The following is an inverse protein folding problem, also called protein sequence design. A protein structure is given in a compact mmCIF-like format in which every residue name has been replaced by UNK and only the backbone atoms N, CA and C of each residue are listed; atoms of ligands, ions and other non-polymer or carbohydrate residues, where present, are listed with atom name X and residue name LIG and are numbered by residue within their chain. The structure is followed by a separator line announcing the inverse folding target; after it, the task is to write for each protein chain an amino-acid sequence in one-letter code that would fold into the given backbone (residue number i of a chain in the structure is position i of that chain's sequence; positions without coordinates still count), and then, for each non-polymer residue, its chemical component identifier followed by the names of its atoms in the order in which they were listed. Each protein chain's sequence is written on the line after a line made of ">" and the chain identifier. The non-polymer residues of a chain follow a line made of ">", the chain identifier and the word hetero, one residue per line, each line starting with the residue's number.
data_IF_815142953342
#
_entry.id   IF_815142953342
#
_cell.length_a   1.000
_cell.length_b   1.000
_cell.length_c   1.000
_cell.angle_alpha   90.00
_cell.angle_beta   90.00
_cell.angle_gamma   90.00
#
_symmetry.space_group_name_H-M   'P 1'
#
loop_
_entity.id
_entity.type
_entity.pdbx_description
1 polymer ?
#
# COMPACT_ATOMS: atom_id res chain seq x y z
N UNK A 1 43.42 9.23 -4.46
CA UNK A 1 41.89 9.10 -3.83
C UNK A 1 40.27 8.95 -4.80
N UNK A 2 40.41 9.97 -5.77
CA UNK A 2 39.35 9.57 -6.55
C UNK A 2 38.74 8.16 -7.23
N UNK A 3 39.99 6.98 -7.61
CA UNK A 3 39.43 6.06 -8.66
C UNK A 3 38.81 4.88 -7.77
N UNK A 4 39.04 5.12 -6.17
CA UNK A 4 38.44 4.04 -5.45
C UNK A 4 37.35 3.70 -5.32
N UNK A 5 36.22 5.44 -4.94
CA UNK A 5 35.52 5.87 -4.70
C UNK A 5 34.31 5.24 -5.94
N UNK A 6 34.84 5.24 -7.51
CA UNK A 6 33.91 4.91 -8.64
C UNK A 6 33.90 3.59 -8.73
N UNK A 7 34.57 2.98 -8.32
CA UNK A 7 34.62 1.30 -8.22
C UNK A 7 33.59 0.42 -7.16
N UNK A 8 33.33 1.83 -6.16
CA UNK A 8 32.43 0.86 -4.62
C UNK A 8 30.67 1.16 -5.65
N UNK A 9 31.13 2.61 -6.10
CA UNK A 9 29.54 2.65 -6.63
C UNK A 9 28.92 2.26 -7.84
N UNK A 10 30.05 1.56 -9.09
CA UNK A 10 29.12 1.19 -9.74
C UNK A 10 29.14 -0.40 -9.14
N UNK A 11 29.54 -1.07 -8.51
CA UNK A 11 29.31 -2.65 -7.81
C UNK A 11 27.96 -2.49 -7.17
N UNK A 12 27.82 -1.11 -6.82
CA UNK A 12 26.39 -1.21 -5.78
C UNK A 12 24.94 -0.79 -7.09
N UNK A 13 25.34 -0.56 -8.07
CA UNK A 13 24.43 0.00 -9.10
C UNK A 13 24.17 -1.81 -9.80
N UNK A 14 25.44 -2.45 -9.77
CA UNK A 14 24.88 -3.95 -10.51
C UNK A 14 24.33 -4.76 -9.27
N UNK A 15 24.59 -4.61 -8.08
CA UNK A 15 23.83 -5.23 -7.14
C UNK A 15 22.77 -5.25 -7.18
N UNK A 16 22.09 -4.10 -6.92
CA UNK A 16 20.45 -3.46 -6.84
C UNK A 16 20.14 -4.44 -8.58
N UNK A 17 20.57 -3.74 -9.81
CA UNK A 17 20.09 -4.28 -11.01
C UNK A 17 20.07 -5.91 -10.97
N UNK A 18 20.93 -6.45 -10.02
CA UNK A 18 21.26 -8.31 -10.06
C UNK A 18 19.83 -8.59 -9.17
N UNK A 19 19.25 -7.60 -7.81
CA UNK A 19 18.93 -8.10 -7.05
C UNK A 19 17.49 -7.72 -7.56
N UNK A 20 16.75 -7.12 -8.11
CA UNK A 20 15.61 -6.57 -9.00
C UNK A 20 15.32 -7.28 -10.10
N UNK A 21 16.52 -7.94 -10.80
CA UNK A 21 16.07 -9.05 -11.79
C UNK A 21 16.42 -10.38 -11.22
N UNK A 22 16.84 -10.70 -9.90
CA UNK A 22 16.49 -11.78 -9.36
C UNK A 22 14.78 -12.02 -8.42
N UNK A 23 14.83 -10.48 -7.80
CA UNK A 23 12.77 -10.42 -7.92
C UNK A 23 12.20 -10.58 -8.51
N UNK A 24 12.62 -10.16 -10.08
CA UNK A 24 11.71 -10.18 -10.89
C UNK A 24 11.59 -11.74 -11.61
N UNK A 25 12.85 -12.69 -11.57
CA UNK A 25 12.97 -14.63 -11.88
C UNK A 25 12.09 -14.49 -11.00
N UNK A 26 12.28 -14.65 -9.55
CA UNK A 26 11.03 -15.25 -8.57
C UNK A 26 9.90 -15.33 -8.88
N UNK A 27 9.14 -14.28 -9.70
CA UNK A 27 7.63 -13.73 -9.61
C UNK A 27 7.22 -14.04 -10.89
N UNK A 28 8.20 -14.47 -11.78
CA UNK A 28 7.87 -14.99 -13.24
C UNK A 28 6.71 -16.55 -12.97
N UNK A 29 7.82 -17.36 -12.13
CA UNK A 29 7.41 -18.91 -11.90
C UNK A 29 5.97 -18.68 -10.94
N UNK A 30 5.89 -17.99 -9.92
CA UNK A 30 4.79 -17.83 -9.18
C UNK A 30 3.27 -17.72 -9.79
N UNK A 31 3.23 -16.83 -11.41
CA UNK A 31 2.27 -16.66 -12.17
C UNK A 31 1.52 -17.59 -12.43
N UNK A 32 2.06 -18.88 -12.17
CA UNK A 32 1.12 -20.29 -12.37
C UNK A 32 0.66 -20.82 -11.54
N UNK A 33 0.26 -20.38 -10.14
CA UNK A 33 -0.25 -21.13 -9.53
C UNK A 33 -1.76 -21.45 -10.15
N UNK A 34 -2.22 -22.78 -8.89
CA UNK A 34 -3.51 -23.19 -9.38
C UNK A 34 -4.75 -22.16 -9.48
N UNK A 35 -5.09 -21.38 -10.30
CA UNK A 35 -6.22 -20.15 -10.74
C UNK A 35 -7.39 -21.13 -9.93
N UNK A 36 -8.10 -20.42 -8.96
CA UNK A 36 -9.56 -20.73 -8.65
C UNK A 36 -10.59 -20.92 -9.89
N UNK A 37 -11.21 -21.84 -9.38
CA UNK A 37 -12.35 -22.04 -10.59
C UNK A 37 -13.57 -21.13 -10.78
N UNK A 38 -13.91 -20.86 -12.35
CA UNK A 38 -14.83 -19.82 -12.43
C UNK A 38 -16.55 -20.38 -12.08
N UNK A 39 -16.96 -20.72 -10.69
CA UNK A 39 -17.77 -21.24 -10.39
C UNK A 39 -18.74 -20.49 -8.93
N UNK A 40 -18.26 -19.17 -9.38
CA UNK A 40 -19.39 -17.82 -8.73
C UNK A 40 -20.90 -17.76 -9.79
N UNK A 41 -21.56 -17.21 -8.93
CA UNK A 41 -22.77 -16.79 -9.91
C UNK A 41 -22.80 -15.78 -9.01
N UNK A 42 -23.17 -14.81 -10.22
CA UNK A 42 -23.64 -13.32 -9.87
C UNK A 42 -25.11 -13.40 -10.37
N UNK A 43 -26.15 -12.46 -9.93
CA UNK A 43 -27.47 -12.39 -10.85
C UNK A 43 -27.31 -10.51 -10.41
N UNK A 44 -27.97 -10.21 -11.55
CA UNK A 44 -28.36 -8.69 -11.55
C UNK A 44 -29.64 -8.57 -11.53
N UNK A 45 -29.98 -6.98 -11.27
CA UNK A 45 -31.21 -6.56 -10.84
C UNK A 45 -31.87 -6.69 -12.17
N UNK A 46 -31.90 -6.60 -13.54
CA UNK A 46 -32.31 -7.28 -14.59
C UNK A 46 -32.93 -8.92 -14.82
N UNK A 47 -32.26 -9.49 -14.21
CA UNK A 47 -31.97 -10.47 -13.89
C UNK A 47 -31.01 -11.39 -14.71
N UNK A 48 -30.35 -11.04 -15.56
CA UNK A 48 -28.90 -11.38 -16.06
C UNK A 48 -28.12 -12.10 -14.83
N UNK A 49 -27.61 -13.52 -15.75
CA UNK A 49 -27.14 -14.41 -14.84
C UNK A 49 -25.71 -14.74 -15.03
N UNK A 50 -24.71 -14.46 -14.37
CA UNK A 50 -23.02 -14.84 -14.96
C UNK A 50 -22.36 -15.82 -14.16
N UNK A 51 -21.81 -16.54 -14.56
CA UNK A 51 -20.80 -17.93 -13.97
C UNK A 51 -19.73 -16.88 -14.25
N UNK A 52 -18.96 -17.10 -13.08
CA UNK A 52 -17.55 -16.39 -12.79
C UNK A 52 -17.26 -16.59 -11.66
N UNK A 53 -15.39 -16.23 -12.15
CA UNK A 53 -14.77 -15.85 -10.76
C UNK A 53 -15.02 -14.49 -10.24
N UNK A 54 -15.65 -14.88 -8.62
CA UNK A 54 -15.73 -12.85 -7.79
C UNK A 54 -13.91 -12.76 -7.86
N UNK A 55 -13.42 -11.96 -8.33
CA UNK A 55 -11.74 -10.99 -7.89
C UNK A 55 -12.09 -10.63 -7.04
N UNK A 56 -13.26 -9.24 -6.65
CA UNK A 56 -12.97 -8.67 -5.29
C UNK A 56 -14.45 -7.37 -5.75
N UNK A 57 -14.83 -7.23 -4.57
CA UNK A 57 -15.24 -6.06 -4.14
C UNK A 57 -14.82 -4.57 -3.93
N UNK A 58 -14.76 -3.92 -3.91
CA UNK A 58 -14.04 -2.64 -4.00
C UNK A 58 -14.89 -1.00 -4.47
N UNK A 59 -14.68 -0.54 -3.41
CA UNK A 59 -15.42 0.73 -3.62
C UNK A 59 -16.86 0.85 -4.40
N UNK A 60 -17.68 -0.02 -4.45
CA UNK A 60 -18.98 -0.13 -5.09
C UNK A 60 -18.67 -0.76 -6.29
N UNK A 61 -17.41 -1.60 -6.62
CA UNK A 61 -17.25 -2.19 -7.88
C UNK A 61 -17.35 -3.51 -8.03
N UNK A 62 -18.01 -4.45 -8.04
CA UNK A 62 -17.70 -5.97 -8.25
C UNK A 62 -17.10 -6.41 -9.58
N UNK A 63 -15.55 -6.79 -8.78
CA UNK A 63 -14.54 -7.57 -10.22
C UNK A 63 -14.86 -8.60 -9.82
N UNK A 64 -15.23 -9.30 -11.34
CA UNK A 64 -15.45 -10.58 -11.50
C UNK A 64 -14.56 -11.03 -13.06
N UNK A 65 -13.99 -12.75 -13.26
CA UNK A 65 -13.61 -12.73 -14.65
C UNK A 65 -14.47 -13.86 -14.56
N UNK A 66 -15.26 -13.66 -16.24
CA UNK A 66 -16.19 -14.97 -16.74
C UNK A 66 -14.73 -15.56 -17.70
N UNK A 67 -15.62 -16.95 -18.17
CA UNK A 67 -14.72 -17.58 -19.08
C UNK A 67 -15.10 -17.01 -20.83
N UNK A 68 -15.78 -16.33 -20.95
CA UNK A 68 -16.35 -16.04 -22.14
C UNK A 68 -15.72 -14.36 -22.50
N UNK A 69 -15.88 -13.80 -21.41
CA UNK A 69 -15.95 -12.21 -21.55
C UNK A 69 -14.93 -11.44 -21.06
N UNK A 70 -13.99 -12.83 -20.04
CA UNK A 70 -12.71 -12.21 -19.59
C UNK A 70 -12.69 -11.13 -18.19
N UNK A 71 -12.09 -10.13 -17.71
CA UNK A 71 -12.82 -9.40 -16.66
C UNK A 71 -13.97 -8.01 -16.78
N UNK A 72 -15.07 -8.40 -15.56
CA UNK A 72 -16.37 -7.52 -15.94
C UNK A 72 -16.09 -6.67 -14.68
N UNK A 73 -16.48 -4.68 -14.50
CA UNK A 73 -16.15 -4.08 -13.26
C UNK A 73 -18.08 -4.18 -13.56
N UNK A 74 -18.90 -4.36 -12.23
CA UNK A 74 -20.00 -4.25 -12.21
C UNK A 74 -20.26 -3.67 -11.23
N UNK A 75 -21.41 -2.67 -11.50
CA UNK A 75 -22.01 -1.35 -10.10
C UNK A 75 -22.31 -2.60 -9.04
N UNK A 76 -22.31 -2.59 -7.33
CA UNK A 76 -22.37 -3.16 -6.40
C UNK A 76 -23.98 -3.03 -6.51
N UNK A 77 -25.15 -1.73 -6.72
CA UNK A 77 -26.51 -1.81 -6.60
C UNK A 77 -27.38 -2.51 -7.71
N UNK A 78 -26.32 -2.39 -8.98
CA UNK A 78 -26.86 -3.63 -9.88
C UNK A 78 -26.77 -5.12 -9.51
N UNK A 79 -26.04 -5.70 -8.72
CA UNK A 79 -26.15 -6.94 -8.41
C UNK A 79 -27.20 -6.84 -7.36
N UNK A 80 -28.14 -7.92 -7.55
CA UNK A 80 -29.23 -8.68 -6.89
C UNK A 80 -28.74 -9.79 -6.20
N UNK A 81 -28.07 -10.67 -6.33
CA UNK A 81 -27.44 -11.67 -5.87
C UNK A 81 -26.06 -12.38 -6.06
N UNK A 82 -25.52 -13.23 -5.57
CA UNK A 82 -24.11 -13.77 -5.35
C UNK A 82 -24.33 -14.77 -4.37
N UNK A 83 -23.72 -15.80 -5.05
CA UNK A 83 -23.36 -17.35 -4.25
C UNK A 83 -21.93 -17.43 -5.02
N UNK A 84 -21.52 -17.69 -3.55
CA UNK A 84 -20.13 -18.27 -4.07
C UNK A 84 -19.87 -19.56 -2.73
N UNK A 85 -18.77 -20.88 -2.98
CA UNK A 85 -18.48 -21.54 -2.11
C UNK A 85 -17.25 -21.17 -1.27
N UNK A 86 -16.95 -20.57 -2.18
CA UNK A 86 -15.45 -19.90 -1.83
C UNK A 86 -15.34 -18.73 -0.59
N UNK A 87 -14.47 -19.26 0.17
CA UNK A 87 -14.46 -18.19 1.52
C UNK A 87 -14.19 -16.77 1.26
N UNK A 88 -14.54 -15.70 1.38
CA UNK A 88 -13.91 -14.53 1.93
C UNK A 88 -14.27 -13.39 2.65
N UNK A 89 -13.33 -12.34 2.95
CA UNK A 89 -13.39 -11.51 3.97
C UNK A 89 -14.43 -10.14 3.27
N UNK A 90 -15.13 -10.65 4.49
CA UNK A 90 -16.29 -9.10 3.77
C UNK A 90 -16.18 -8.02 4.77
N UNK A 91 -15.97 -6.58 4.35
CA UNK A 91 -15.83 -5.57 5.24
C UNK A 91 -17.33 -5.00 5.24
N UNK A 92 -18.06 -4.32 6.03
CA UNK A 92 -19.09 -3.62 5.73
C UNK A 92 -18.91 -2.00 6.43
N UNK A 93 -19.88 -1.56 6.53
CA UNK A 93 -19.82 0.64 7.17
C UNK A 93 -19.07 -0.10 8.34
N UNK A 94 -18.01 0.82 8.49
CA UNK A 94 -17.44 0.56 9.52
C UNK A 94 -16.51 0.37 10.70
N UNK A 95 -15.84 -0.46 8.93
CA UNK A 95 -14.78 -1.75 9.01
C UNK A 95 -14.67 -2.90 10.07
N UNK A 96 -16.13 -3.40 9.98
CA UNK A 96 -15.90 -4.62 10.72
C UNK A 96 -16.30 -5.10 9.44
N UNK A 97 -15.43 -6.47 10.07
CA UNK A 97 -15.01 -7.73 9.01
C UNK A 97 -15.26 -9.12 9.60
N UNK A 98 -16.44 -9.61 8.67
CA UNK A 98 -16.31 -11.03 8.82
C UNK A 98 -15.36 -12.50 7.26
N UNK A 99 -15.55 -13.51 7.71
CA UNK A 99 -14.92 -14.68 7.18
C UNK A 99 -15.77 -15.77 6.86
N UNK A 100 -16.14 -16.43 5.35
CA UNK A 100 -17.15 -17.56 5.07
C UNK A 100 -16.99 -17.47 3.72
N UNK A 101 -17.67 -18.35 3.44
CA UNK A 101 -18.35 -18.64 2.20
C UNK A 101 -19.56 -17.17 1.91
N UNK A 102 -20.15 -16.66 0.94
CA UNK A 102 -20.91 -15.96 0.40
C UNK A 102 -22.51 -16.22 -0.03
N UNK A 103 -23.75 -16.18 -0.12
CA UNK A 103 -24.61 -16.30 -0.38
C UNK A 103 -25.47 -14.94 0.09
N UNK A 104 -26.74 -14.46 -0.77
CA UNK A 104 -27.51 -13.70 -0.50
C UNK A 104 -28.79 -14.58 -0.32
N UNK A 105 -29.94 -14.04 0.52
CA UNK A 105 -30.81 -14.08 1.04
C UNK A 105 -31.92 -14.08 -0.17
N UNK A 106 -33.37 -15.16 0.21
CA UNK A 106 -34.50 -15.02 -1.19
C UNK A 106 -34.80 -14.04 -1.27
N UNK A 107 -34.89 -12.72 -0.94
CA UNK A 107 -35.17 -11.75 -1.26
C UNK A 107 -34.06 -10.39 -1.62
N UNK A 108 -32.49 -10.87 -1.73
CA UNK A 108 -31.42 -10.22 -2.55
C UNK A 108 -31.41 -8.99 -2.32
N UNK A 109 -31.49 -8.62 -0.49
CA UNK A 109 -31.35 -7.28 0.91
C UNK A 109 -30.46 -8.00 1.65
N UNK A 110 -29.79 -9.17 1.66
CA UNK A 110 -28.81 -9.72 2.67
C UNK A 110 -27.86 -10.73 2.12
N UNK A 111 -26.41 -10.18 2.27
CA UNK A 111 -25.61 -10.90 2.08
C UNK A 111 -25.39 -11.83 3.45
N UNK A 112 -25.64 -13.16 3.47
CA UNK A 112 -25.09 -14.17 4.11
C UNK A 112 -23.72 -14.96 4.14
N UNK A 113 -22.73 -14.78 5.47
CA UNK A 113 -21.73 -14.78 5.29
C UNK A 113 -21.39 -15.79 6.65
N UNK A 114 -20.37 -16.99 5.92
CA UNK A 114 -20.33 -18.57 6.80
C UNK A 114 -21.51 -19.30 6.23
N UNK A 115 -21.07 -19.84 6.96
CA UNK A 115 -21.75 -21.80 7.00
C UNK A 115 -22.48 -22.12 7.98
N UNK A 116 -24.06 -22.33 7.79
CA UNK A 116 -24.65 -23.36 9.18
C UNK A 116 -24.55 -22.46 10.12
N UNK A 117 -24.32 -22.37 11.66
CA UNK A 117 -25.08 -22.20 12.82
C UNK A 117 -24.38 -20.80 12.82
N UNK A 118 -23.43 -20.47 12.07
CA UNK A 118 -22.24 -19.62 12.48
C UNK A 118 -22.71 -18.31 11.44
N UNK A 119 -23.73 -18.31 10.40
CA UNK A 119 -23.81 -17.44 9.67
C UNK A 119 -24.47 -16.17 9.99
N UNK A 120 -23.62 -14.91 9.56
CA UNK A 120 -23.51 -13.43 9.81
C UNK A 120 -24.31 -13.18 8.75
N UNK A 121 -25.90 -12.49 8.71
CA UNK A 121 -25.99 -11.31 8.14
C UNK A 121 -25.95 -10.51 8.08
N UNK A 122 -25.37 -9.50 7.01
CA UNK A 122 -25.05 -8.30 6.36
C UNK A 122 -25.67 -7.72 5.36
N UNK A 123 -26.68 -6.75 5.52
CA UNK A 123 -27.23 -5.90 4.34
C UNK A 123 -26.63 -5.19 2.85
N UNK A 124 -26.70 -5.63 1.97
CA UNK A 124 -26.60 -5.46 0.82
C UNK A 124 -25.73 -4.31 0.82
N UNK A 125 -26.26 -3.29 1.16
CA UNK A 125 -25.95 -1.90 1.29
C UNK A 125 -24.45 -1.57 1.60
N UNK A 126 -24.43 -2.16 3.00
CA UNK A 126 -23.59 -2.17 3.93
C UNK A 126 -22.52 -2.99 3.49
N UNK A 127 -22.19 -3.58 2.45
CA UNK A 127 -20.86 -4.67 2.49
C UNK A 127 -20.18 -3.44 1.45
N UNK A 128 -19.18 -2.89 1.79
CA UNK A 128 -18.20 -2.16 1.49
C UNK A 128 -16.72 -2.93 0.90
N UNK A 129 -16.54 -3.88 1.12
CA UNK A 129 -15.50 -4.86 0.47
C UNK A 129 -15.75 -6.25 0.44
N UNK A 130 -15.72 -7.05 -0.32
CA UNK A 130 -14.95 -8.47 -0.59
C UNK A 130 -13.74 -8.71 -1.41
N UNK A 131 -12.95 -9.77 -0.27
CA UNK A 131 -11.66 -10.26 -0.86
C UNK A 131 -12.05 -11.77 -0.83
N UNK A 132 -11.56 -12.60 -1.55
CA UNK A 132 -11.60 -14.08 -1.68
C UNK A 132 -10.46 -14.12 -1.10
N UNK A 133 -10.46 -14.96 -0.34
CA UNK A 133 -9.19 -15.99 0.69
C UNK A 133 -8.86 -16.76 -0.34
N UNK A 134 -7.77 -16.42 -0.58
CA UNK A 134 -6.75 -17.37 -1.83
C UNK A 134 -6.30 -18.48 -0.97
N UNK A 135 -6.47 -19.12 -1.25
CA UNK A 135 -5.61 -21.01 -0.61
C UNK A 135 -3.97 -20.81 -0.72
N UNK A 136 -3.79 -19.89 -1.80
CA UNK A 136 -2.37 -20.24 -2.25
C UNK A 136 -1.49 -18.66 -1.59
N UNK A 137 -0.70 -18.65 -0.88
CA UNK A 137 -0.03 -17.94 -0.19
C UNK A 137 0.20 -16.43 -1.56
N UNK A 138 0.63 -17.13 -2.66
CA UNK A 138 1.16 -16.35 -4.14
C UNK A 138 -0.12 -15.57 -3.87
N UNK A 139 -1.32 -16.11 -4.19
CA UNK A 139 -2.48 -15.40 -5.07
C UNK A 139 -2.86 -14.33 -3.73
N UNK A 140 -2.16 -14.25 -2.16
CA UNK A 140 -2.42 -13.45 -1.36
C UNK A 140 -1.86 -12.24 -1.61
N UNK A 141 -0.78 -11.96 -2.59
CA UNK A 141 0.29 -10.92 -2.87
C UNK A 141 -0.50 -10.04 -3.50
N UNK A 142 -0.64 -8.59 -3.43
CA UNK A 142 -0.50 -7.97 -4.29
C UNK A 142 0.02 -6.35 -4.87
N UNK A 143 0.51 -5.74 -5.29
CA UNK A 143 1.78 -4.90 -5.54
C UNK A 143 1.96 -4.49 -7.11
N UNK A 144 3.10 -3.54 -6.78
CA UNK A 144 3.49 -2.81 -7.78
C UNK A 144 4.50 -2.37 -7.43
N UNK A 145 5.72 -2.56 -8.93
CA UNK A 145 6.87 -2.00 -9.70
C UNK A 145 6.81 -0.37 -10.09
N UNK A 146 7.16 0.52 -9.74
CA UNK A 146 7.09 1.88 -10.58
C UNK A 146 8.44 2.10 -10.18
N UNK A 147 8.88 3.01 -11.80
CA UNK A 147 9.87 3.86 -12.28
C UNK A 147 9.77 4.95 -12.47
N UNK A 148 10.22 6.36 -12.31
CA UNK A 148 10.46 7.33 -12.47
C UNK A 148 11.38 8.06 -13.12
N UNK A 149 11.58 9.16 -13.67
CA UNK A 149 12.94 9.77 -14.30
C UNK A 149 12.49 11.43 -14.59
N UNK A 150 13.27 12.28 -13.58
CA UNK A 150 12.88 13.83 -13.85
C UNK A 150 14.11 14.48 -14.58
N UNK A 151 14.10 15.43 -15.29
CA UNK A 151 15.28 15.91 -15.98
C UNK A 151 15.03 17.43 -15.46
N UNK A 152 15.85 18.29 -15.06
CA UNK A 152 15.65 19.73 -15.65
C UNK A 152 16.46 19.94 -16.15
N UNK A 153 16.17 20.86 -17.50
CA UNK A 153 17.56 21.64 -17.93
C UNK A 153 18.14 22.60 -17.09
N UNK A 154 17.43 23.50 -16.22
CA UNK A 154 17.58 24.95 -16.09
C UNK A 154 18.62 24.72 -14.82
N UNK A 155 18.58 23.42 -14.19
CA UNK A 155 19.49 23.66 -12.95
C UNK A 155 20.44 21.83 -13.16
N UNK A 156 20.25 21.72 -14.44
CA UNK A 156 20.79 20.14 -14.86
C UNK A 156 20.80 18.87 -13.85
N UNK A 157 19.64 18.93 -13.11
CA UNK A 157 19.34 18.11 -12.44
C UNK A 157 18.51 16.79 -12.81
N UNK A 158 19.24 15.50 -12.82
CA UNK A 158 18.51 14.19 -12.94
C UNK A 158 18.07 13.77 -11.65
N UNK A 159 16.76 13.09 -11.73
CA UNK A 159 16.51 12.34 -10.71
C UNK A 159 15.99 10.51 -10.92
N UNK A 160 16.26 9.93 -10.65
CA UNK A 160 15.80 8.55 -10.79
C UNK A 160 15.16 8.21 -9.76
N UNK A 161 13.75 7.36 -10.06
CA UNK A 161 13.59 7.06 -8.75
C UNK A 161 12.51 5.67 -8.85
N UNK A 162 12.85 4.67 -8.25
CA UNK A 162 12.49 3.24 -8.07
C UNK A 162 11.39 2.82 -6.82
N UNK A 163 10.40 2.79 -6.90
CA UNK A 163 9.20 2.55 -5.94
C UNK A 163 9.05 1.02 -6.01
N UNK A 164 8.74 0.26 -4.89
CA UNK A 164 7.99 -1.43 -4.93
C UNK A 164 7.31 -1.20 -3.63
N UNK A 165 6.19 -1.66 -3.85
CA UNK A 165 4.67 -1.95 -2.85
C UNK A 165 4.49 -3.22 -2.92
N UNK A 166 4.46 -4.01 -2.05
CA UNK A 166 3.75 -5.21 -1.73
C UNK A 166 2.32 -5.22 -0.63
N UNK A 167 1.61 -6.20 -0.65
CA UNK A 167 0.87 -5.83 0.30
C UNK A 167 0.19 -7.78 0.20
N UNK A 168 0.28 -8.32 2.05
CA UNK A 168 -0.33 -9.44 1.66
C UNK A 168 -1.52 -9.35 2.57
N UNK A 169 -2.55 -10.13 2.58
CA UNK A 169 -3.72 -10.26 3.08
C UNK A 169 -4.30 -11.48 3.65
N UNK A 170 -4.61 -12.12 4.74
CA UNK A 170 -5.32 -13.04 5.07
C UNK A 170 -6.43 -13.17 5.88
N UNK A 171 -6.43 -13.68 6.74
CA UNK A 171 -8.22 -13.52 7.38
C UNK A 171 -8.08 -12.77 8.96
N UNK A 172 -6.80 -12.79 9.46
CA UNK A 172 -6.77 -11.75 10.94
C UNK A 172 -5.49 -11.42 10.29
N UNK A 173 -4.61 -10.85 9.27
CA UNK A 173 -3.86 -10.35 9.15
C UNK A 173 -3.26 -9.13 7.61
N UNK A 174 -3.05 -8.27 7.78
CA UNK A 174 -2.22 -7.82 6.53
C UNK A 174 -1.29 -7.14 6.74
N UNK A 175 0.06 -7.61 5.87
CA UNK A 175 1.02 -7.15 5.72
C UNK A 175 1.32 -6.00 4.76
N UNK A 176 2.40 -5.29 4.69
CA UNK A 176 2.74 -4.16 3.89
C UNK A 176 4.21 -4.08 3.91
N UNK A 177 4.91 -4.23 2.73
CA UNK A 177 5.93 -3.82 2.65
C UNK A 177 6.20 -2.63 1.25
N UNK A 178 6.80 -1.54 1.84
CA UNK A 178 7.27 -0.25 0.84
C UNK A 178 8.55 -0.22 0.56
N UNK A 179 9.19 -0.49 -0.32
CA UNK A 179 10.63 0.34 -0.62
C UNK A 179 10.53 1.23 -1.79
N UNK A 180 11.23 2.36 -1.19
CA UNK A 180 11.47 3.34 -2.27
C UNK A 180 12.91 4.01 -2.21
N UNK A 181 13.23 3.78 -3.41
CA UNK A 181 14.79 4.65 -3.26
C UNK A 181 14.48 5.43 -4.89
N UNK A 182 15.54 6.79 -4.14
CA UNK A 182 16.20 7.77 -5.13
C UNK A 182 17.61 8.17 -5.15
N UNK A 183 17.83 9.13 -6.74
CA UNK A 183 19.12 9.15 -6.96
C UNK A 183 18.93 10.05 -7.03
N UNK A 184 19.90 11.56 -6.79
CA UNK A 184 19.83 12.48 -7.74
C UNK A 184 21.31 12.98 -7.82
N UNK A 185 21.28 13.34 -9.23
CA UNK A 185 22.41 14.14 -9.47
C UNK A 185 22.46 15.65 -9.84
N UNK A 186 23.23 16.49 -9.73
CA UNK A 186 23.14 17.75 -10.26
C UNK A 186 24.89 17.83 -10.70
N UNK A 187 24.65 19.05 -11.85
CA UNK A 187 26.10 19.53 -12.18
C UNK A 187 26.77 20.21 -11.14
N UNK A 188 26.05 20.76 -10.03
CA UNK A 188 27.19 21.32 -9.37
C UNK A 188 27.92 19.91 -8.13
N UNK A 189 27.67 18.73 -8.40
CA UNK A 189 28.41 17.75 -7.51
C UNK A 189 27.92 17.26 -6.47
N UNK A 190 26.69 18.09 -6.11
CA UNK A 190 25.84 17.77 -5.13
C UNK A 190 24.63 16.84 -4.91
N UNK A 191 25.56 15.39 -5.37
CA UNK A 191 24.44 14.08 -5.63
C UNK A 191 23.87 13.64 -4.56
N UNK A 192 22.83 13.21 -4.19
CA UNK A 192 22.22 12.73 -3.09
C UNK A 192 21.17 11.77 -3.51
N UNK A 193 21.25 10.55 -2.43
CA UNK A 193 20.39 9.09 -1.94
C UNK A 193 19.74 9.62 -1.35
N UNK A 194 18.76 8.46 -1.38
CA UNK A 194 17.18 8.21 -0.14
C UNK A 194 16.93 6.91 -0.71
N UNK A 195 16.59 6.66 0.40
CA UNK A 195 16.72 5.30 0.63
C UNK A 195 15.98 4.94 1.62
N UNK A 196 13.82 4.41 1.58
CA UNK A 196 13.09 4.40 2.41
C UNK A 196 12.89 2.87 1.84
N UNK A 197 12.69 1.67 3.50
CA UNK A 197 12.19 0.55 3.84
C UNK A 197 11.11 0.23 4.52
N UNK A 198 9.89 -0.09 4.74
CA UNK A 198 9.05 0.53 5.23
C UNK A 198 8.33 -1.35 5.45
N UNK A 199 8.09 -1.85 6.45
CA UNK A 199 7.22 -3.38 7.07
C UNK A 199 6.48 -2.76 7.78
N UNK A 200 5.09 -3.03 7.61
CA UNK A 200 3.92 -2.67 8.67
C UNK A 200 3.31 -4.58 8.55
N UNK A 201 3.00 -4.63 10.25
CA UNK A 201 2.11 -6.14 9.93
C UNK A 201 0.60 -5.53 10.59
N UNK A 202 -0.09 -5.93 10.21
CA UNK A 202 -1.38 -4.84 11.15
C UNK A 202 -1.92 -6.56 11.49
N UNK A 203 -2.34 -6.66 12.58
CA UNK A 203 -3.68 -8.13 13.44
C UNK A 203 -4.99 -7.08 13.24
N UNK A 204 -5.88 -7.83 12.61
CA UNK A 204 -6.95 -7.24 12.73
C UNK A 204 -8.14 -8.25 13.37
N UNK A 205 -8.95 -7.48 14.14
CA UNK A 205 -10.08 -7.75 14.85
C UNK A 205 -11.41 -7.77 13.91
N UNK A 206 -12.81 -8.42 14.71
CA UNK A 206 -13.68 -8.67 14.35
C UNK A 206 -14.41 -7.20 14.23
N UNK A 207 -13.81 -6.54 14.73
CA UNK A 207 -14.16 -4.73 14.53
C UNK A 207 -13.56 -3.95 13.59
N UNK A 208 -14.23 -2.30 14.16
CA UNK A 208 -13.04 -1.75 13.55
C UNK A 208 -11.85 -1.01 14.16
N UNK A 209 -11.25 -1.65 15.00
CA UNK A 209 -10.18 -1.74 15.38
C UNK A 209 -9.12 -2.45 15.54
N UNK A 210 -8.06 -2.19 15.00
CA UNK A 210 -6.79 -3.25 14.83
C UNK A 210 -5.48 -2.73 15.67
N UNK A 211 -4.37 -3.41 15.83
CA UNK A 211 -3.18 -3.17 16.24
C UNK A 211 -2.13 -3.09 15.44
N UNK A 212 -0.81 -2.47 15.38
CA UNK A 212 0.04 -2.85 14.22
C UNK A 212 1.47 -2.54 14.56
N UNK A 213 2.38 -3.57 14.25
CA UNK A 213 3.66 -3.26 14.10
C UNK A 213 4.29 -2.53 13.10
N UNK A 214 5.06 -1.35 13.56
CA UNK A 214 5.60 -0.67 12.05
C UNK A 214 7.37 -1.16 12.63
N UNK A 215 7.68 -0.93 11.30
CA UNK A 215 9.14 -1.00 10.69
C UNK A 215 9.82 -0.54 9.99
N UNK A 216 10.51 0.60 9.88
CA UNK A 216 10.94 1.49 8.60
C UNK A 216 12.99 1.73 9.04
N UNK A 217 13.46 1.30 7.78
CA UNK A 217 14.76 2.25 7.18
C UNK A 217 14.99 2.92 7.02
N UNK A 218 15.44 3.57 7.05
CA UNK A 218 15.33 4.84 6.49
C UNK A 218 16.80 5.22 5.76
N UNK A 219 17.66 6.10 4.44
CA UNK A 219 18.43 6.82 4.71
C UNK A 219 17.92 7.98 3.65
N UNK A 220 19.18 9.41 4.35
CA UNK A 220 18.22 10.37 3.72
C UNK A 220 19.38 11.17 3.66
N UNK A 221 20.35 11.95 2.62
CA UNK A 221 21.47 12.45 2.98
C UNK A 221 20.71 14.01 3.28
N UNK A 222 20.00 14.31 2.55
CA UNK A 222 19.70 15.53 2.58
C UNK A 222 18.50 16.13 3.53
N UNK A 223 18.12 15.14 4.65
CA UNK A 223 18.07 14.86 6.39
C UNK A 223 19.41 15.03 6.91
N UNK A 224 20.71 14.54 6.24
CA UNK A 224 21.49 14.47 6.98
C UNK A 224 21.77 12.89 8.05
N UNK A 225 21.04 11.85 7.20
CA UNK A 225 20.53 11.02 7.85
C UNK A 225 21.22 9.59 6.80
N UNK A 226 22.63 9.23 7.91
CA UNK A 226 23.62 7.69 6.91
C UNK A 226 22.20 6.78 7.31
N UNK A 227 21.83 6.52 8.45
CA UNK A 227 20.80 5.53 8.69
C UNK A 227 20.00 6.09 9.63
N UNK A 228 18.46 5.68 9.84
CA UNK A 228 17.94 5.45 10.28
C UNK A 228 17.19 4.11 10.66
N UNK A 229 16.33 3.58 11.61
CA UNK A 229 15.68 2.56 12.27
C UNK A 229 14.95 3.16 13.19
N UNK A 230 13.27 2.57 12.91
CA UNK A 230 12.07 2.67 13.27
C UNK A 230 11.45 2.06 13.99
N UNK A 231 11.39 1.33 14.92
CA UNK A 231 10.34 0.24 15.46
C UNK A 231 9.35 0.98 16.25
N UNK A 232 8.00 0.59 15.99
CA UNK A 232 6.82 0.88 16.41
C UNK A 232 5.55 -0.09 17.04
N UNK A 233 4.92 0.35 17.61
CA UNK A 233 3.98 -0.37 18.21
C UNK A 233 2.27 0.13 18.04
N UNK A 234 1.71 0.25 17.04
CA UNK A 234 0.23 1.21 17.45
C UNK A 234 -1.00 0.31 17.28
N UNK A 235 -2.11 1.01 17.99
CA UNK A 235 -3.31 1.10 17.83
C UNK A 235 -3.69 1.71 16.95
N UNK A 236 -4.79 1.15 15.73
CA UNK A 236 -5.41 1.73 14.65
C UNK A 236 -7.23 1.56 14.85
N UNK A 237 -7.70 2.29 14.27
CA UNK A 237 -9.42 2.17 13.68
C UNK A 237 -9.86 2.71 12.58
N UNK A 238 -10.65 2.23 12.27
CA UNK A 238 -11.43 2.78 10.83
C UNK A 238 -12.09 3.72 11.42
N UNK A 239 -12.03 4.87 11.09
CA UNK A 239 -13.03 5.96 11.70
C UNK A 239 -13.96 5.83 10.57
N UNK A 240 -13.85 6.11 9.44
CA UNK A 240 -14.84 6.01 8.14
C UNK A 240 -14.52 5.09 6.87
N UNK A 241 -15.31 4.67 6.68
CA UNK A 241 -14.88 3.18 5.27
C UNK A 241 -16.87 3.43 4.49
N UNK A 242 -16.48 3.70 3.67
CA UNK A 242 -17.86 3.14 2.21
C UNK A 242 -17.11 2.93 1.13
N UNK A 243 -17.85 2.58 0.44
CA UNK A 243 -17.47 2.18 -0.77
C UNK A 243 -17.03 2.98 -1.99
N UNK A 244 -15.90 4.46 -1.72
CA UNK A 244 -15.23 4.55 -2.62
C UNK A 244 -14.24 5.28 -1.40
N UNK A 245 -14.48 5.54 -0.68
CA UNK A 245 -13.50 6.40 0.56
C UNK A 245 -13.25 5.47 2.10
N UNK A 246 -12.03 5.65 2.43
CA UNK A 246 -11.33 4.85 3.49
C UNK A 246 -10.61 5.59 4.16
N UNK A 247 -10.93 5.68 5.66
CA UNK A 247 -10.36 7.29 6.20
C UNK A 247 -10.05 6.15 7.38
N UNK A 248 -8.34 6.38 8.32
CA UNK A 248 -7.88 5.19 9.15
C UNK A 248 -7.46 6.88 10.25
N UNK A 249 -6.78 6.50 11.70
CA UNK A 249 -6.46 6.87 12.60
C UNK A 249 -5.45 5.53 13.13
N UNK A 250 -3.90 6.01 13.82
CA UNK A 250 -3.33 5.20 14.35
C UNK A 250 -2.91 6.19 15.65
N UNK A 251 -2.46 5.45 17.08
CA UNK A 251 -2.03 6.18 17.97
C UNK A 251 -0.85 4.90 18.50
N UNK A 252 0.01 5.74 19.04
CA UNK A 252 1.24 4.62 19.43
C UNK A 252 2.31 5.24 19.82
N UNK A 253 3.27 4.11 20.49
CA UNK A 253 5.00 4.31 20.36
C UNK A 253 5.54 3.92 19.40
N UNK A 254 7.22 4.24 19.42
CA UNK A 254 8.02 3.82 18.72
C UNK A 254 9.42 4.25 18.96
N UNK A 255 10.63 3.20 19.05
CA UNK A 255 11.88 3.45 19.03
C UNK A 255 12.19 4.10 17.91
N UNK A 256 13.00 5.36 17.91
CA UNK A 256 14.03 5.57 17.16
C UNK A 256 15.66 5.78 17.33
N UNK A 257 16.73 4.76 16.33
CA UNK A 257 17.35 4.81 16.35
C UNK A 257 18.28 5.53 14.73
N UNK A 258 19.12 6.48 15.60
CA UNK A 258 19.40 7.09 14.13
C UNK A 258 20.90 7.23 14.19
N UNK A 259 21.47 7.49 13.09
CA UNK A 259 22.92 7.78 12.81
C UNK A 259 23.14 8.89 11.60
N UNK A 260 23.96 9.94 11.94
CA UNK A 260 24.32 10.80 11.32
C UNK A 260 25.19 10.92 9.96
N UNK A 261 24.98 11.41 9.14
CA UNK A 261 26.08 11.36 8.07
C UNK A 261 27.90 12.16 8.70
N UNK A 262 27.51 12.50 9.52
CA UNK A 262 28.75 13.30 9.90
C UNK A 262 30.18 12.64 10.58
N UNK A 263 29.34 11.72 11.07
CA UNK A 263 29.84 10.33 11.67
C UNK A 263 30.07 10.69 13.45
N UNK A 264 28.72 11.45 13.83
CA UNK A 264 28.40 12.27 15.31
C UNK A 264 27.65 10.76 15.70
N UNK A 265 27.37 10.85 16.97
CA UNK A 265 27.15 9.87 18.04
C UNK A 265 25.49 9.38 17.32
N UNK A 266 25.73 7.90 17.53
CA UNK A 266 24.27 7.60 17.39
C UNK A 266 23.20 8.04 18.29
N UNK A 267 21.71 8.49 18.05
CA UNK A 267 20.98 9.10 19.01
C UNK A 267 19.98 8.06 18.55
N UNK A 268 19.11 7.91 19.86
CA UNK A 268 18.24 7.09 20.40
C UNK A 268 17.14 7.95 21.18
N UNK A 269 15.77 7.78 20.45
CA UNK A 269 14.74 8.23 21.17
C UNK A 269 13.78 7.26 21.52
N UNK A 270 12.67 7.46 22.23
CA UNK A 270 11.55 7.04 22.26
C UNK A 270 10.35 8.08 21.63
N UNK A 271 9.61 7.71 21.09
CA UNK A 271 8.66 9.00 20.60
C UNK A 271 7.29 8.40 20.51
N UNK A 272 6.21 9.32 20.44
CA UNK A 272 4.87 9.01 20.41
C UNK A 272 4.50 8.96 18.96
N UNK A 273 3.62 8.12 18.67
CA UNK A 273 2.97 8.16 17.19
C UNK A 273 1.47 8.45 16.84
N UNK A 274 1.19 9.64 16.32
CA UNK A 274 -0.04 9.91 15.54
C UNK A 274 0.03 10.04 14.55
N UNK A 275 -1.07 9.52 13.30
CA UNK A 275 -1.45 9.00 11.84
C UNK A 275 -2.47 9.53 11.94
N UNK A 276 -2.86 8.74 9.97
CA UNK A 276 -3.30 8.99 9.60
C UNK A 276 -3.34 8.00 8.12
N UNK A 277 -4.40 7.92 7.75
CA UNK A 277 -4.41 7.30 6.47
C UNK A 277 -5.72 7.49 5.56
N UNK A 278 -6.47 8.49 4.47
CA UNK A 278 -6.74 8.50 3.53
C UNK A 278 -7.00 8.23 2.21
N UNK A 279 -8.43 7.45 1.80
CA UNK A 279 -7.88 6.78 0.68
C UNK A 279 -9.40 7.00 -0.16
N UNK A 280 -9.35 7.92 -0.76
CA UNK A 280 -10.52 8.42 -1.81
C UNK A 280 -10.14 7.37 -3.29
N UNK A 281 -11.73 7.39 -4.14
CA UNK A 281 -11.80 6.39 -5.19
C UNK A 281 -12.47 7.32 -6.32
N UNK A 282 -12.10 6.93 -7.45
CA UNK A 282 -13.27 7.13 -8.24
C UNK A 282 -13.43 6.38 -9.67
N UNK A 283 -14.52 5.77 -10.06
CA UNK A 283 -14.68 4.20 -10.45
C UNK A 283 -14.78 4.91 -12.14
N UNK A 284 -15.60 6.00 -12.34
CA UNK A 284 -15.80 6.47 -13.49
C UNK A 284 -14.72 7.13 -13.82
N UNK A 285 -14.54 6.93 -15.21
CA UNK A 285 -13.40 7.12 -16.65
C UNK A 285 -13.16 8.65 -16.30
N UNK A 286 -11.90 9.39 -16.31
CA UNK A 286 -10.42 8.40 -15.90
C UNK A 286 -10.84 7.92 -14.12
N UNK A 287 -10.27 6.75 -14.42
CA UNK A 287 -10.20 5.84 -12.76
C UNK A 287 -9.25 6.90 -12.15
N UNK A 288 -9.43 7.11 -10.89
CA UNK A 288 -8.40 7.71 -10.02
C UNK A 288 -8.33 7.60 -8.55
N UNK A 289 -7.26 7.50 -8.01
CA UNK A 289 -7.02 6.83 -6.29
C UNK A 289 -5.84 8.09 -5.87
N UNK A 290 -6.65 8.35 -4.83
CA UNK A 290 -6.09 9.42 -3.82
C UNK A 290 -5.54 8.60 -2.93
N UNK A 291 -4.28 8.50 -2.47
CA UNK A 291 -3.37 8.12 -0.79
C UNK A 291 -3.21 9.01 -0.47
N UNK A 292 -3.31 9.35 0.83
CA UNK A 292 -2.90 10.63 1.45
C UNK A 292 -2.20 10.10 3.18
N UNK A 293 -1.38 9.58 3.48
CA UNK A 293 -0.65 9.48 4.83
C UNK A 293 -0.14 10.25 4.97
N UNK A 294 -0.46 10.41 6.61
CA UNK A 294 0.56 11.68 7.50
C UNK A 294 0.67 10.86 8.71
N UNK A 295 2.11 10.45 9.03
CA UNK A 295 2.50 10.32 10.33
C UNK A 295 3.23 11.38 11.15
N UNK A 296 2.63 11.64 12.60
CA UNK A 296 3.66 12.60 13.55
C UNK A 296 4.39 11.82 14.41
N UNK A 297 5.66 12.42 14.54
CA UNK A 297 6.47 11.61 15.56
C UNK A 297 6.77 12.46 16.99
N UNK A 298 6.40 12.95 18.31
CA UNK A 298 6.56 13.69 18.71
C UNK A 298 7.34 12.88 19.85
N UNK A 299 8.99 13.50 20.26
CA UNK A 299 9.62 12.62 20.97
C UNK A 299 9.21 13.20 22.28
N UNK A 300 9.32 11.63 23.08
CA UNK A 300 9.11 11.63 24.64
C UNK A 300 10.69 12.01 24.85
N UNK A 301 11.67 11.30 24.83
CA UNK A 301 13.11 11.32 24.95
C UNK A 301 13.59 12.69 24.68
N UNK A 302 13.49 13.32 24.01
CA UNK A 302 14.29 14.80 23.41
C UNK A 302 13.45 15.60 23.33
N UNK A 303 12.44 15.69 23.68
CA UNK A 303 11.50 17.24 23.96
C UNK A 303 12.24 18.53 23.48
N UNK A 304 11.85 19.26 22.80
CA UNK A 304 10.66 19.16 21.82
C UNK A 304 10.83 18.95 20.42
N UNK A 305 11.44 18.08 20.15
CA UNK A 305 11.45 17.13 18.64
C UNK A 305 10.34 16.42 17.97
N UNK A 306 10.42 17.18 17.11
CA UNK A 306 8.79 16.60 16.30
C UNK A 306 9.15 16.40 14.86
N UNK A 307 8.89 15.04 14.60
CA UNK A 307 9.39 14.54 13.34
C UNK A 307 7.88 14.45 12.41
N UNK A 308 7.40 14.62 11.30
CA UNK A 308 6.37 14.75 10.42
C UNK A 308 6.71 13.57 9.04
N UNK A 309 6.05 12.62 8.46
CA UNK A 309 6.22 12.24 7.27
C UNK A 309 4.64 12.00 6.89
N UNK A 310 4.60 13.12 5.56
CA UNK A 310 3.73 13.14 4.61
C UNK A 310 3.57 12.41 3.33
N UNK A 311 2.74 11.62 2.83
CA UNK A 311 2.65 11.12 1.34
C UNK A 311 1.03 11.44 1.08
N UNK A 312 1.50 12.05 -0.24
CA UNK A 312 0.18 12.43 -1.22
C UNK A 312 0.29 11.59 -2.63
N UNK A 313 -0.41 10.34 -2.98
CA UNK A 313 -0.36 9.34 -3.92
C UNK A 313 -1.84 9.99 -4.51
N UNK A 314 -1.62 10.42 -6.07
CA UNK A 314 -2.82 9.90 -7.14
C UNK A 314 -2.26 9.45 -8.57
N UNK A 315 -3.24 8.36 -8.02
CA UNK A 315 -2.79 7.34 -9.41
C UNK A 315 -4.35 7.40 -10.31
N UNK A 316 -3.43 7.49 -11.61
CA UNK A 316 -4.81 7.41 -12.66
C UNK A 316 -3.85 5.91 -13.39
N UNK A 317 -5.40 5.62 -13.65
CA UNK A 317 -5.35 4.16 -14.44
C UNK A 317 -5.18 4.08 -15.66
N UNK A 318 -4.14 3.38 -16.18
CA UNK A 318 -4.29 3.46 -17.83
C UNK A 318 -4.88 2.26 -18.12
N UNK A 319 -4.21 1.14 -17.54
CA UNK A 319 -4.52 -0.12 -17.93
C UNK A 319 -5.47 -0.73 -16.73
N UNK A 320 -5.41 -2.26 -16.83
CA UNK A 320 -5.61 -3.27 -16.08
C UNK A 320 -4.37 -3.43 -15.34
N UNK A 321 -3.36 -3.44 -15.78
CA UNK A 321 -2.00 -3.32 -15.13
C UNK A 321 -0.53 -1.93 -15.11
N UNK A 322 -1.03 -1.03 -15.57
CA UNK A 322 -0.29 -0.41 -15.74
C UNK A 322 -1.35 1.48 -15.72
N UNK A 323 -0.10 2.39 -14.61
CA UNK A 323 -0.82 3.59 -14.16
C UNK A 323 -0.23 4.64 -14.06
N UNK A 324 -0.09 5.67 -14.06
CA UNK A 324 0.52 7.02 -14.00
C UNK A 324 0.36 7.15 -12.24
N UNK A 325 1.27 7.52 -11.69
CA UNK A 325 1.06 7.74 -10.25
C UNK A 325 1.92 9.21 -9.71
N UNK A 326 1.21 10.61 -9.72
CA UNK A 326 1.85 11.30 -9.20
C UNK A 326 2.24 11.45 -7.68
N UNK A 327 3.62 11.32 -7.35
CA UNK A 327 3.41 11.16 -5.70
C UNK A 327 3.82 12.30 -5.44
N UNK A 328 3.91 13.18 -4.45
CA UNK A 328 3.92 14.55 -3.44
C UNK A 328 4.57 13.28 -1.99
N UNK A 329 6.06 13.57 -1.46
CA UNK A 329 6.29 13.59 -0.25
C UNK A 329 6.65 14.92 0.52
N UNK A 330 7.07 14.77 1.86
CA UNK A 330 7.15 15.62 2.54
C UNK A 330 7.50 15.18 4.07
N UNK A 331 8.91 15.18 4.24
CA UNK A 331 9.59 14.58 6.01
C UNK A 331 9.83 16.23 6.50
N UNK A 332 9.52 16.17 7.68
CA UNK A 332 10.00 17.24 8.55
C UNK A 332 10.65 16.66 9.77
N UNK A 333 11.65 17.08 10.14
CA UNK A 333 12.75 17.30 11.49
C UNK A 333 13.12 18.34 11.76
N UNK A 334 12.31 18.92 13.34
CA UNK A 334 12.48 20.10 14.15
C UNK A 334 13.76 19.82 14.19
N UNK A 335 14.67 18.83 14.57
CA UNK A 335 16.52 18.61 15.32
C UNK A 335 16.89 17.81 14.44
N UNK A 336 16.85 17.76 13.02
CA UNK A 336 17.74 17.35 11.89
C UNK A 336 19.06 16.92 12.55
N UNK A 337 19.62 15.48 12.80
CA UNK A 337 20.98 14.61 13.23
C UNK A 337 21.82 15.44 12.80
N UNK A 338 22.24 16.24 11.59
CA UNK A 338 23.34 17.17 10.90
C UNK A 338 22.81 18.94 10.98
N UNK A 339 24.03 19.50 11.47
CA UNK A 339 23.90 21.11 11.38
C UNK A 339 23.54 21.32 10.11
N UNK A 340 24.22 20.79 9.01
CA UNK A 340 24.20 21.60 7.22
C UNK A 340 22.90 20.84 7.06
N UNK A 341 22.00 19.47 7.51
CA UNK A 341 20.85 18.97 6.88
C UNK A 341 19.67 19.99 6.89
N UNK A 342 18.61 19.88 6.07
CA UNK A 342 17.30 20.80 5.90
C UNK A 342 16.30 19.89 7.01
N UNK A 343 15.47 21.08 7.31
CA UNK A 343 14.39 20.74 8.63
C UNK A 343 13.33 20.24 7.63
N UNK A 344 13.15 20.61 6.36
CA UNK A 344 12.16 19.54 5.64
C UNK A 344 12.62 19.39 4.50
N UNK A 345 12.14 18.54 3.89
CA UNK A 345 12.58 17.84 2.86
C UNK A 345 11.41 17.02 1.78
N UNK A 346 11.21 17.71 0.61
CA UNK A 346 10.03 17.38 0.23
C UNK A 346 10.41 17.64 -1.18
N UNK A 347 9.05 16.52 -2.33
CA UNK A 347 9.35 17.02 -3.55
C UNK A 347 8.06 16.12 -4.43
N UNK A 348 8.06 16.05 -5.49
CA UNK A 348 7.00 15.60 -6.43
C UNK A 348 7.89 14.82 -7.47
N UNK A 349 7.16 13.59 -7.31
CA UNK A 349 7.62 12.42 -8.07
C UNK A 349 6.62 11.88 -9.23
N UNK A 350 7.10 11.86 -10.75
CA UNK A 350 6.16 11.26 -11.29
C UNK A 350 6.78 10.13 -12.13
N UNK A 351 5.71 8.61 -11.74
CA UNK A 351 6.25 7.64 -12.13
C UNK A 351 4.93 6.28 -12.96
N UNK A 352 5.71 5.80 -13.61
CA UNK A 352 4.62 4.64 -14.72
C UNK A 352 5.08 3.25 -13.56
N UNK A 353 3.91 2.85 -13.37
CA UNK A 353 3.84 1.55 -12.24
C UNK A 353 3.12 0.63 -13.17
N UNK A 354 3.59 -0.62 -12.89
CA UNK A 354 3.43 -2.04 -13.51
C UNK A 354 2.64 -2.54 -11.92
N UNK A 355 1.40 -2.80 -12.02
CA UNK A 355 0.53 -3.55 -10.80
C UNK A 355 0.72 -5.29 -10.93
N UNK A 356 1.22 -6.22 -10.28
CA UNK A 356 0.80 -7.54 -10.25
C UNK A 356 -0.16 -7.77 -8.88
N UNK A 357 -0.70 -9.17 -8.66
CA UNK A 357 -1.35 -10.16 -8.25
C UNK A 357 -2.46 -10.00 -8.67
N UNK A 358 -3.57 -10.25 -7.34
CA UNK A 358 -5.42 -9.59 -7.88
C UNK A 358 -5.34 -8.30 -8.22
N UNK A 359 -4.98 -7.38 -9.28
CA UNK A 359 -4.94 -5.75 -9.23
C UNK A 359 -6.53 -5.67 -8.85
N UNK A 360 -5.71 -4.72 -7.51
CA UNK A 360 -7.01 -3.84 -7.11
C UNK A 360 -7.09 -2.68 -7.95
N UNK A 361 -7.95 -1.67 -8.41
CA UNK A 361 -7.88 -0.59 -8.90
C UNK A 361 -7.29 0.50 -7.47
#
# INVERSE_FOLDING_TARGET
>A
MTTQRRLLHRDNLQSLGRLALLLFALWADAALGDVRAKTDIVTLQNGDRITCRILYLKFGLLQVNSAHTGSIAIEWPSVRSIQSNYSFRVEKFGGEHFAGAISTDSDGKNLLVGTGADTVTIPMQEVTRLLPYESDFWQRINGSVAFGYNFTRSSDVSQLTFQFNEQYSDESREAQLSAQFASTRSSSGDDSTQTDISTNLFFLRTGPNFWGLLNSLQRDQNLGIDGRVVLGSVLGRHLYQTGDTRLLGVAGLALDQEWSVDGAKSHSSLESVFGGQWRVFKFTYPKINLNTSLLLFPSITDAPRVRATLNVTLTFKLTDRFSLKLTNFGNYDSRPPSAQAVTLDYGVNTSIAYEFGNVVP
#
